data_IF_109641469449
#
_entry.id   IF_109641469449
#
_cell.length_a   1.000
_cell.length_b   1.000
_cell.length_c   1.000
_cell.angle_alpha   90.00
_cell.angle_beta   90.00
_cell.angle_gamma   90.00
#
_symmetry.space_group_name_H-M   'P 1'
#
loop_
_entity.id
_entity.type
_entity.pdbx_description
1 polymer ?
#
# COMPACT_ATOMS: atom_id res chain seq x y z
N UNK A 1 -22.22 9.70 47.18
CA UNK A 1 -22.47 10.40 46.43
C UNK A 1 -20.25 10.58 46.05
N UNK A 2 -19.33 9.74 46.21
CA UNK A 2 -18.47 9.58 45.80
C UNK A 2 -17.91 8.58 45.17
N UNK A 3 -18.60 7.74 45.49
CA UNK A 3 -18.56 6.12 44.54
C UNK A 3 -19.19 6.65 43.25
N UNK A 4 -19.83 7.36 42.84
CA UNK A 4 -20.63 7.81 42.07
C UNK A 4 -20.27 9.08 40.98
N UNK A 5 -18.80 9.69 41.85
CA UNK A 5 -18.46 10.97 40.94
C UNK A 5 -16.78 9.95 40.33
N UNK A 6 -16.81 8.95 41.14
CA UNK A 6 -15.58 8.18 40.27
C UNK A 6 -15.77 7.20 39.16
N UNK A 7 -16.93 6.96 39.51
CA UNK A 7 -17.63 5.86 38.27
C UNK A 7 -17.98 6.98 37.12
N UNK A 8 -18.35 7.92 37.03
CA UNK A 8 -18.50 9.38 35.79
C UNK A 8 -17.22 9.34 35.84
N UNK A 9 -16.40 9.90 36.68
CA UNK A 9 -15.21 10.33 35.93
C UNK A 9 -13.82 9.39 35.01
N UNK A 10 -14.39 7.97 35.63
CA UNK A 10 -13.93 6.63 35.02
C UNK A 10 -14.34 6.33 33.70
N UNK A 11 -15.77 6.89 33.88
CA UNK A 11 -16.31 6.79 32.08
C UNK A 11 -16.14 7.50 31.49
N UNK A 12 -16.18 8.83 31.89
CA UNK A 12 -15.35 10.06 31.32
C UNK A 12 -14.43 9.94 30.13
N UNK A 13 -13.36 9.30 31.15
CA UNK A 13 -11.75 9.14 30.82
C UNK A 13 -11.70 7.79 29.67
N UNK A 14 -12.32 7.20 30.12
CA UNK A 14 -12.32 5.87 28.70
C UNK A 14 -13.09 6.28 27.65
N UNK A 15 -14.46 7.07 27.41
CA UNK A 15 -15.01 7.46 26.33
C UNK A 15 -13.82 8.84 25.81
N UNK A 16 -12.85 9.28 26.69
CA UNK A 16 -12.25 10.24 25.17
C UNK A 16 -11.03 9.79 25.37
N UNK A 17 -10.72 8.52 25.43
CA UNK A 17 -9.84 7.23 24.81
C UNK A 17 -10.18 6.40 24.26
N UNK A 18 -11.38 6.47 23.34
CA UNK A 18 -12.09 6.04 22.28
C UNK A 18 -12.13 7.46 20.84
N UNK A 19 -12.45 8.63 21.42
CA UNK A 19 -12.51 9.16 20.71
C UNK A 19 -11.13 10.01 19.75
N UNK A 20 -10.25 9.59 21.15
CA UNK A 20 -8.78 9.78 20.31
C UNK A 20 -8.08 8.86 19.35
N UNK A 21 -8.35 7.64 19.32
CA UNK A 21 -7.56 6.34 18.81
C UNK A 21 -7.66 6.84 17.35
N UNK A 22 -9.07 7.01 16.39
CA UNK A 22 -9.34 7.24 15.28
C UNK A 22 -8.49 8.53 14.69
N UNK A 23 -7.85 9.04 15.58
CA UNK A 23 -7.64 10.13 15.26
C UNK A 23 -5.95 10.17 14.03
N UNK A 24 -5.09 9.06 14.56
CA UNK A 24 -3.80 8.95 13.44
C UNK A 24 -4.34 8.66 12.30
N UNK A 25 -5.29 7.56 12.07
CA UNK A 25 -5.82 7.55 10.55
C UNK A 25 -6.92 8.95 9.65
N UNK A 26 -7.46 9.21 10.44
CA UNK A 26 -8.47 10.51 10.02
C UNK A 26 -7.13 11.67 9.55
N UNK A 27 -6.19 12.11 10.42
CA UNK A 27 -5.10 12.93 10.07
C UNK A 27 -4.51 12.37 9.08
N UNK A 28 -4.16 10.87 8.44
CA UNK A 28 -2.99 10.39 7.93
C UNK A 28 -4.28 10.64 6.21
N UNK A 29 -5.61 10.61 6.29
CA UNK A 29 -6.07 10.95 5.26
C UNK A 29 -5.98 12.42 4.74
N UNK A 30 -6.15 13.31 5.96
CA UNK A 30 -6.03 14.96 5.60
C UNK A 30 -4.49 15.12 5.03
N UNK A 31 -3.29 14.73 5.70
CA UNK A 31 -2.03 14.70 5.19
C UNK A 31 -1.91 14.78 3.62
N UNK A 32 -2.29 13.42 3.64
CA UNK A 32 -2.49 12.66 2.36
C UNK A 32 -3.25 13.52 1.28
N UNK A 33 -4.27 14.12 1.38
CA UNK A 33 -5.07 14.87 1.03
C UNK A 33 -4.34 16.04 0.52
N UNK A 34 -3.71 16.53 1.46
CA UNK A 34 -2.83 18.41 1.22
C UNK A 34 -1.81 17.60 1.05
N UNK A 35 -1.03 16.60 0.12
CA UNK A 35 -0.04 15.85 -0.40
C UNK A 35 1.46 16.46 0.96
N UNK A 36 1.02 16.16 2.24
CA UNK A 36 1.76 16.44 2.89
C UNK A 36 2.28 14.67 3.39
N UNK A 37 2.89 13.77 2.73
CA UNK A 37 3.42 12.89 2.63
C UNK A 37 4.36 12.04 3.73
N UNK A 38 4.91 13.01 4.07
CA UNK A 38 6.07 12.78 5.42
C UNK A 38 4.94 12.48 6.72
N UNK A 39 4.28 13.62 7.03
CA UNK A 39 3.18 13.43 7.85
C UNK A 39 2.72 12.47 8.15
N UNK A 40 1.41 12.38 6.63
CA UNK A 40 0.98 11.16 6.20
C UNK A 40 1.68 9.67 6.62
N UNK A 41 2.37 9.75 6.22
CA UNK A 41 3.39 8.40 6.54
C UNK A 41 3.75 7.99 8.08
N UNK A 42 3.83 9.15 8.70
CA UNK A 42 3.83 8.74 10.48
C UNK A 42 2.90 8.42 11.03
N UNK A 43 1.81 9.19 10.63
CA UNK A 43 0.21 8.98 11.21
C UNK A 43 -0.12 7.59 10.81
N UNK A 44 -0.10 6.78 9.69
CA UNK A 44 -0.67 5.66 8.87
C UNK A 44 0.20 4.96 9.88
N UNK A 45 1.37 4.80 9.53
CA UNK A 45 2.39 3.70 10.65
C UNK A 45 1.67 3.82 12.09
N UNK A 46 1.17 4.68 12.49
CA UNK A 46 0.66 4.64 14.05
C UNK A 46 -0.76 3.89 14.10
N UNK A 47 -1.56 4.37 13.00
CA UNK A 47 -3.06 3.61 12.92
C UNK A 47 -2.67 2.17 12.63
N UNK A 48 -1.15 1.33 11.69
CA UNK A 48 -1.64 -0.09 11.32
C UNK A 48 -1.24 -0.55 12.52
N UNK A 49 -0.47 0.08 13.64
CA UNK A 49 -0.34 -0.39 15.12
C UNK A 49 -1.24 -0.74 16.03
N UNK A 50 -2.33 0.60 16.18
CA UNK A 50 -3.60 0.91 17.40
C UNK A 50 -4.66 -0.33 16.56
N UNK A 51 -4.94 -0.97 18.02
CA UNK A 51 -6.17 -2.08 17.77
C UNK A 51 -7.53 -2.02 17.53
N UNK A 52 -7.99 -0.59 17.12
CA UNK A 52 -8.80 -0.43 17.14
C UNK A 52 -8.90 0.16 14.62
N UNK A 53 -7.66 0.21 14.76
CA UNK A 53 -7.53 0.63 12.78
C UNK A 53 -6.73 -0.19 12.29
N UNK A 54 -6.28 -1.25 12.64
CA UNK A 54 -5.30 -1.98 12.25
C UNK A 54 -5.84 -3.73 11.67
N UNK A 55 -7.23 -3.67 11.96
CA UNK A 55 -8.01 -4.59 11.15
C UNK A 55 -9.19 -3.71 10.46
N UNK A 56 -8.85 -2.25 10.39
CA UNK A 56 -10.00 -1.80 9.45
C UNK A 56 -9.10 -1.79 7.70
N UNK A 57 -9.65 -2.21 6.95
CA UNK A 57 -8.61 -2.02 5.25
C UNK A 57 -9.18 -1.06 4.95
N UNK A 58 -9.63 0.07 5.26
CA UNK A 58 -9.57 1.53 5.06
C UNK A 58 -8.00 1.76 5.45
N UNK A 59 -7.64 1.62 6.60
CA UNK A 59 -6.40 2.03 7.23
C UNK A 59 -5.16 1.79 6.17
N UNK A 60 -5.54 -0.07 5.49
CA UNK A 60 -4.27 -0.42 4.46
C UNK A 60 -4.27 0.26 3.09
N UNK A 61 -5.74 1.05 3.33
CA UNK A 61 -6.10 1.08 1.92
C UNK A 61 -4.96 2.62 1.64
N UNK A 62 -5.10 2.93 2.95
CA UNK A 62 -4.97 4.82 2.73
C UNK A 62 -3.74 5.14 2.85
N UNK A 63 -2.64 3.52 3.48
CA UNK A 63 -1.15 3.43 3.35
C UNK A 63 -0.91 2.80 1.93
N UNK A 64 -1.27 2.24 1.60
CA UNK A 64 -1.18 1.90 -0.23
C UNK A 64 -1.28 3.34 -1.01
N UNK A 65 -2.51 3.90 -0.98
CA UNK A 65 -2.83 5.26 -1.41
C UNK A 65 -1.01 6.38 -0.92
N UNK A 66 -0.78 6.19 0.10
CA UNK A 66 0.56 7.48 0.30
C UNK A 66 1.59 6.68 -0.65
N UNK A 67 2.03 5.76 -0.81
CA UNK A 67 3.12 4.98 -1.51
C UNK A 67 2.67 5.31 -2.62
N UNK A 68 1.11 5.17 -3.44
CA UNK A 68 0.76 5.63 -4.87
C UNK A 68 0.68 6.72 -5.23
N UNK A 69 0.85 8.01 -4.05
CA UNK A 69 0.74 9.27 -4.30
C UNK A 69 2.47 9.68 -4.13
N UNK A 70 3.24 9.06 -3.76
CA UNK A 70 4.59 9.24 -3.75
C UNK A 70 4.86 9.13 -5.57
N UNK A 71 4.76 7.83 -5.35
CA UNK A 71 4.92 7.26 -6.96
C UNK A 71 4.42 8.28 -7.86
N UNK A 72 2.95 8.37 -8.16
CA UNK A 72 2.40 9.44 -9.04
C UNK A 72 2.66 10.97 -9.22
N UNK A 73 3.15 11.29 -7.51
CA UNK A 73 3.84 12.60 -7.85
C UNK A 73 4.80 13.33 -9.01
N UNK A 74 6.18 11.71 -8.53
CA UNK A 74 6.93 11.99 -9.27
C UNK A 74 7.03 11.73 -11.07
N UNK A 75 5.82 10.36 -11.14
CA UNK A 75 5.57 10.08 -12.60
C UNK A 75 5.16 11.57 -13.14
N UNK A 76 4.22 12.41 -12.65
CA UNK A 76 3.05 13.38 -13.11
C UNK A 76 4.91 14.44 -13.81
N UNK A 77 5.90 14.70 -12.83
CA UNK A 77 6.98 15.59 -13.13
C UNK A 77 7.59 14.46 -14.32
N UNK A 78 8.05 13.55 -14.91
CA UNK A 78 8.65 13.08 -15.91
C UNK A 78 7.90 13.39 -17.26
N UNK A 79 6.19 12.95 -16.62
CA UNK A 79 5.56 13.06 -18.05
C UNK A 79 5.39 14.83 -18.40
N UNK A 80 6.06 15.69 -18.16
CA UNK A 80 5.79 17.18 -17.70
C UNK A 80 7.14 17.47 -18.24
N UNK A 81 8.11 16.48 -18.43
CA UNK A 81 9.09 17.09 -19.03
C UNK A 81 9.95 17.73 -17.82
N UNK A 82 9.53 17.99 -16.31
CA UNK A 82 10.45 18.20 -15.19
C UNK A 82 11.25 17.30 -14.42
N UNK A 83 12.41 17.45 -13.51
CA UNK A 83 12.75 17.04 -12.70
C UNK A 83 12.69 16.24 -11.92
N UNK A 84 12.32 14.78 -12.39
CA UNK A 84 11.72 14.04 -11.42
C UNK A 84 12.85 12.98 -10.38
N UNK A 85 11.99 12.86 -9.10
CA UNK A 85 13.20 12.07 -8.19
C UNK A 85 12.57 10.15 -8.64
N UNK A 86 13.29 9.64 -9.09
CA UNK A 86 13.04 8.61 -9.29
C UNK A 86 13.19 7.35 -8.59
N UNK A 87 14.42 8.28 -7.44
CA UNK A 87 14.35 7.24 -6.37
C UNK A 87 13.03 7.26 -5.22
N UNK A 88 12.45 8.42 -5.08
CA UNK A 88 11.45 8.10 -4.37
C UNK A 88 10.29 8.06 -5.59
N UNK A 89 10.16 8.16 -6.55
CA UNK A 89 9.16 7.33 -7.34
C UNK A 89 8.78 5.83 -7.30
N UNK A 90 9.62 5.04 -7.35
CA UNK A 90 10.14 4.25 -6.92
C UNK A 90 10.00 3.08 -5.46
N UNK A 91 10.65 3.76 -4.49
CA UNK A 91 10.11 3.99 -3.31
C UNK A 91 8.60 3.84 -2.89
N UNK A 92 8.07 4.78 -3.39
CA UNK A 92 6.23 5.06 -3.05
C UNK A 92 5.82 4.08 -3.92
N UNK A 93 6.18 3.64 -5.27
CA UNK A 93 5.44 2.00 -5.81
C UNK A 93 6.10 1.12 -4.95
N UNK A 94 6.60 0.87 -4.59
CA UNK A 94 7.19 -0.71 -3.81
C UNK A 94 6.67 -0.45 -2.27
N UNK A 95 6.39 0.67 -1.75
CA UNK A 95 5.90 1.31 -0.39
C UNK A 95 3.97 0.88 -0.85
N UNK A 96 3.10 1.02 -2.06
CA UNK A 96 2.01 1.00 -2.29
C UNK A 96 1.62 -1.11 -2.03
N UNK A 97 2.69 -1.77 -2.65
CA UNK A 97 1.95 -2.99 -2.72
C UNK A 97 1.10 -3.73 -1.51
N UNK A 98 1.85 -4.16 -0.68
CA UNK A 98 1.78 -4.70 0.49
C UNK A 98 0.77 -4.39 0.71
N UNK A 99 0.37 -2.81 1.38
CA UNK A 99 -0.75 -2.39 1.90
C UNK A 99 -1.75 -2.50 1.19
N UNK A 100 -2.08 -2.33 0.25
CA UNK A 100 -3.00 -2.79 -0.88
C UNK A 100 -3.87 -4.22 -0.98
N UNK A 101 -2.24 -5.31 -0.62
CA UNK A 101 -3.03 -6.62 -0.59
C UNK A 101 -3.63 -6.39 0.93
N UNK A 102 -3.23 -6.13 1.86
CA UNK A 102 -3.75 -6.10 3.41
C UNK A 102 -5.27 -5.70 2.86
N UNK A 103 -4.74 -4.66 2.51
CA UNK A 103 -6.52 -4.06 2.39
C UNK A 103 -7.34 -4.84 1.82
N UNK A 104 -7.47 -5.08 0.60
CA UNK A 104 -7.80 -6.16 -0.15
C UNK A 104 -8.20 -7.87 0.63
N UNK A 105 -7.26 -8.25 1.38
CA UNK A 105 -7.43 -9.74 2.28
C UNK A 105 -8.39 -9.08 3.37
N UNK A 106 -8.60 -8.09 4.28
CA UNK A 106 -9.32 -7.36 4.91
C UNK A 106 -10.41 -6.80 4.40
N UNK A 107 -10.82 -6.39 3.59
CA UNK A 107 -11.84 -6.56 2.77
C UNK A 107 -12.77 -7.56 2.41
N UNK A 108 -12.45 -8.56 2.19
CA UNK A 108 -12.63 -10.03 1.75
C UNK A 108 -13.24 -10.64 3.27
N UNK A 109 -13.08 -9.98 4.53
CA UNK A 109 -13.88 -10.87 5.43
C UNK A 109 -15.31 -10.80 5.75
N UNK A 110 -15.78 -11.99 5.67
CA UNK A 110 -17.64 -11.74 5.93
C UNK A 110 -17.39 -10.72 6.88
N UNK A 111 -18.57 -10.00 7.08
CA UNK A 111 -19.28 -9.11 8.46
C UNK A 111 -20.23 -9.97 8.91
N UNK A 112 -20.85 -9.46 9.75
CA UNK A 112 -21.18 -9.84 11.32
C UNK A 112 -22.43 -10.81 10.82
N UNK A 113 -23.09 -10.46 9.33
CA UNK A 113 -23.72 -11.37 8.88
C UNK A 113 -23.57 -12.34 7.44
N UNK A 114 -22.49 -12.56 7.93
CA UNK A 114 -21.85 -13.36 6.79
C UNK A 114 -21.85 -13.25 5.49
N UNK A 115 -21.53 -11.86 5.27
CA UNK A 115 -21.70 -11.11 3.38
C UNK A 115 -20.43 -10.70 3.72
N UNK A 116 -19.67 -10.82 2.83
CA UNK A 116 -18.32 -9.85 2.14
C UNK A 116 -18.83 -8.91 1.68
N UNK A 117 -18.08 -8.03 1.46
CA UNK A 117 -18.62 -6.20 0.69
C UNK A 117 -16.65 -5.53 0.87
N UNK A 118 -16.19 -5.86 -0.23
CA UNK A 118 -14.91 -5.47 -0.44
C UNK A 118 -15.37 -4.16 -0.99
N UNK A 119 -15.16 -2.75 -0.61
CA UNK A 119 -15.50 -2.03 -1.18
C UNK A 119 -14.35 -1.04 -1.97
N UNK A 120 -13.00 -1.74 -2.09
CA UNK A 120 -11.79 -0.91 -2.54
C UNK A 120 -11.60 -1.83 -3.65
N UNK A 121 -11.68 -3.35 -3.07
CA UNK A 121 -10.83 -3.75 -4.18
C UNK A 121 -10.95 -3.67 -5.97
N UNK A 122 -12.02 -2.91 -6.00
CA UNK A 122 -12.36 -2.55 -7.72
C UNK A 122 -10.92 -1.77 -8.05
N UNK A 123 -10.85 -0.74 -6.73
CA UNK A 123 -9.79 0.84 -6.99
C UNK A 123 -8.43 -0.12 -6.77
N UNK A 124 -8.15 -0.80 -5.92
CA UNK A 124 -6.97 -1.45 -6.07
C UNK A 124 -6.56 -2.08 -7.12
N UNK A 125 -7.36 -3.02 -7.84
CA UNK A 125 -7.04 -3.53 -8.53
C UNK A 125 -7.53 -2.64 -9.84
N UNK A 126 -7.62 -1.67 -10.07
CA UNK A 126 -7.53 -0.66 -11.20
C UNK A 126 -5.84 0.08 -10.80
N UNK A 127 -5.44 0.69 -9.46
CA UNK A 127 -3.94 0.97 -9.49
C UNK A 127 -3.05 0.30 -10.06
N UNK A 128 -3.05 -1.58 -9.31
CA UNK A 128 -2.10 -2.20 -8.85
C UNK A 128 -2.49 -2.80 -10.43
N UNK A 129 -3.27 -2.46 -11.77
CA UNK A 129 -2.88 -3.11 -13.41
C UNK A 129 -2.45 -1.81 -13.46
N UNK A 130 -2.97 -0.10 -13.47
CA UNK A 130 -2.47 0.49 -14.04
C UNK A 130 -0.81 0.91 -13.93
N UNK A 131 0.10 0.53 -12.83
CA UNK A 131 1.10 0.56 -12.51
C UNK A 131 2.01 -0.60 -12.85
N UNK A 132 1.35 -1.86 -13.18
CA UNK A 132 1.79 -3.27 -12.94
C UNK A 132 3.32 -2.91 -14.26
N UNK A 133 3.23 -2.24 -15.22
CA UNK A 133 4.91 -2.11 -16.45
C UNK A 133 5.76 -1.17 -15.05
N UNK A 134 5.04 -0.61 -14.55
CA UNK A 134 6.48 0.20 -13.94
C UNK A 134 7.61 -0.47 -12.78
N UNK A 135 6.66 -1.99 -12.29
CA UNK A 135 7.68 -2.89 -11.07
C UNK A 135 8.89 -2.86 -12.20
N UNK A 136 8.67 -3.10 -13.61
CA UNK A 136 9.88 -3.69 -14.24
C UNK A 136 11.06 -2.15 -14.29
N UNK A 137 10.27 -1.18 -14.42
CA UNK A 137 11.21 0.09 -14.74
C UNK A 137 12.22 0.11 -12.99
N UNK A 138 11.43 0.13 -11.92
CA UNK A 138 11.62 -0.28 -10.58
C UNK A 138 12.90 -1.25 -10.61
N UNK A 139 12.76 -1.94 -10.95
CA UNK A 139 13.52 -2.99 -10.92
C UNK A 139 14.61 -2.90 -11.41
N UNK A 140 15.06 -2.56 -12.31
CA UNK A 140 15.78 -1.88 -13.47
C UNK A 140 16.59 -0.69 -12.81
N UNK A 141 15.54 0.35 -11.96
CA UNK A 141 16.90 0.96 -11.82
C UNK A 141 17.31 1.18 -10.08
N UNK A 142 17.16 0.12 -9.23
CA UNK A 142 17.84 -0.49 -8.74
C UNK A 142 18.69 -1.60 -8.65
N UNK A 143 18.75 -2.22 -9.57
CA UNK A 143 19.39 -3.64 -10.43
C UNK A 143 20.69 -2.30 -10.53
N UNK A 144 20.63 -1.03 -11.70
CA UNK A 144 21.61 -0.39 -12.21
C UNK A 144 22.62 0.19 -10.92
N UNK A 145 21.75 0.61 -9.74
CA UNK A 145 22.40 0.92 -8.32
C UNK A 145 22.81 -0.19 -7.49
N UNK A 146 22.97 -1.00 -8.22
CA UNK A 146 23.70 -2.42 -7.34
C UNK A 146 22.68 -2.76 -6.11
N UNK A 147 21.58 -2.09 -6.20
CA UNK A 147 20.57 -2.54 -4.98
C UNK A 147 19.85 -3.62 -5.10
N UNK A 148 20.38 -5.09 -5.24
CA UNK A 148 20.04 -6.22 -5.57
C UNK A 148 18.70 -6.59 -5.06
N UNK A 149 18.55 -6.47 -4.18
CA UNK A 149 17.61 -7.06 -2.96
C UNK A 149 16.18 -6.44 -3.48
N UNK A 150 16.39 -5.18 -3.34
CA UNK A 150 14.79 -3.98 -3.74
C UNK A 150 14.50 -4.25 -5.62
N UNK A 151 15.98 -4.64 -6.13
CA UNK A 151 15.41 -5.02 -7.80
C UNK A 151 14.50 -6.29 -7.74
N UNK A 152 15.23 -7.39 -6.55
CA UNK A 152 14.85 -8.69 -6.78
C UNK A 152 12.73 -8.57 -6.29
N UNK A 153 12.63 -7.07 -5.18
CA UNK A 153 11.31 -7.36 -4.60
C UNK A 153 10.23 -6.62 -5.79
N UNK A 154 10.61 -5.78 -6.93
CA UNK A 154 9.63 -4.89 -7.93
C UNK A 154 9.68 -6.55 -9.38
N UNK A 155 10.77 -7.36 -9.63
CA UNK A 155 10.58 -7.94 -10.25
C UNK A 155 9.73 -9.38 -10.17
N UNK A 156 9.66 -9.47 -8.60
CA UNK A 156 8.83 -10.43 -8.10
C UNK A 156 7.14 -10.00 -8.10
N UNK A 157 7.33 -8.60 -7.69
CA UNK A 157 5.67 -7.63 -7.84
C UNK A 157 5.19 -7.89 -8.91
N UNK A 158 6.17 -7.61 -9.94
CA UNK A 158 5.84 -8.24 -11.43
C UNK A 158 4.70 -9.42 -11.76
N UNK A 159 5.35 -10.21 -11.48
CA UNK A 159 5.51 -11.90 -11.29
C UNK A 159 4.02 -11.75 -11.04
N UNK A 160 4.49 -11.60 -9.76
CA UNK A 160 2.93 -11.80 -8.56
C UNK A 160 1.13 -11.10 -9.20
N UNK A 161 1.71 -9.77 -9.09
CA UNK A 161 0.49 -9.02 -9.88
C UNK A 161 -0.81 -9.82 -10.51
N UNK A 162 -0.56 -10.47 -11.62
CA UNK A 162 -1.10 -11.22 -12.19
C UNK A 162 -1.99 -12.78 -11.66
N UNK A 163 -1.75 -12.86 -10.86
CA UNK A 163 -2.07 -14.68 -9.89
C UNK A 163 -2.44 -13.63 -8.77
N UNK A 164 -3.01 -12.87 -8.17
CA UNK A 164 -3.45 -11.77 -7.01
C UNK A 164 -5.19 -12.54 -7.36
N UNK A 165 -5.78 -12.92 -6.15
CA UNK A 165 -7.45 -13.27 -6.20
C UNK A 165 -8.18 -12.15 -6.77
N UNK A 166 -7.78 -10.43 -6.37
CA UNK A 166 -8.55 -9.95 -6.75
C UNK A 166 -8.80 -9.89 -8.52
N UNK A 167 -7.82 -10.26 -9.54
CA UNK A 167 -8.23 -10.84 -10.78
C UNK A 167 -9.13 -12.01 -11.28
N UNK A 168 -8.98 -12.84 -10.17
CA UNK A 168 -9.40 -14.44 -10.70
C UNK A 168 -10.64 -13.98 -11.30
N UNK A 169 -10.97 -14.96 -12.67
CA UNK A 169 -11.82 -14.83 -13.37
C UNK A 169 -12.48 -13.50 -14.35
N UNK A 170 -11.22 -12.60 -14.44
CA UNK A 170 -11.59 -11.84 -15.14
C UNK A 170 -10.55 -12.33 -16.60
N UNK A 171 -10.75 -11.76 -17.80
CA UNK A 171 -10.92 -12.57 -18.87
C UNK A 171 -8.95 -11.66 -19.30
N UNK A 172 -8.16 -12.10 -19.52
CA UNK A 172 -7.27 -11.89 -20.13
C UNK A 172 -6.70 -10.08 -19.56
N UNK A 173 -6.58 -10.12 -18.12
CA UNK A 173 -6.85 -8.51 -17.05
C UNK A 173 -4.97 -7.75 -17.44
N UNK A 174 -3.79 -9.19 -18.06
CA UNK A 174 -2.54 -8.80 -18.04
C UNK A 174 -2.07 -9.53 -19.18
N UNK A 175 -1.10 -8.35 -20.11
CA UNK A 175 -0.48 -9.26 -21.46
C UNK A 175 0.76 -10.01 -21.00
N UNK A 176 0.47 -11.86 -21.16
CA UNK A 176 1.68 -12.34 -20.51
C UNK A 176 2.24 -12.97 -21.57
N UNK A 177 3.66 -12.55 -21.83
CA UNK A 177 4.08 -12.89 -22.95
C UNK A 177 5.80 -12.79 -22.70
N UNK A 178 6.74 -13.31 -24.02
CA UNK A 178 8.17 -13.29 -23.25
C UNK A 178 8.75 -12.54 -22.55
N UNK A 179 8.09 -11.12 -22.31
CA UNK A 179 8.45 -9.83 -21.15
C UNK A 179 8.73 -10.93 -19.93
N UNK A 180 6.97 -11.66 -20.15
CA UNK A 180 7.05 -11.50 -18.40
C UNK A 180 8.45 -12.56 -17.95
N UNK A 181 8.25 -14.03 -19.13
CA UNK A 181 9.40 -14.73 -18.81
C UNK A 181 10.90 -14.35 -18.52
N UNK A 182 11.27 -13.20 -19.15
CA UNK A 182 12.23 -12.65 -18.67
C UNK A 182 12.60 -11.70 -17.24
N UNK A 183 11.20 -11.14 -17.36
CA UNK A 183 11.28 -10.66 -15.91
C UNK A 183 11.49 -11.69 -14.58
N UNK A 184 10.80 -12.68 -14.95
CA UNK A 184 11.36 -13.42 -13.84
C UNK A 184 12.28 -14.76 -13.74
N UNK A 185 13.26 -14.35 -14.68
CA UNK A 185 14.42 -15.05 -15.21
C UNK A 185 15.03 -14.19 -13.90
N UNK A 186 14.73 -12.31 -14.44
CA UNK A 186 15.75 -11.34 -13.46
C UNK A 186 15.55 -11.29 -12.34
N UNK A 187 14.45 -11.69 -12.01
CA UNK A 187 14.27 -11.85 -10.28
C UNK A 187 15.16 -12.75 -9.83
N UNK A 188 15.07 -14.05 -10.33
CA UNK A 188 16.23 -15.05 -10.02
C UNK A 188 17.47 -14.45 -9.46
N UNK A 189 17.86 -13.87 -11.04
CA UNK A 189 19.33 -13.37 -10.73
C UNK A 189 19.53 -12.41 -9.71
N UNK A 190 18.50 -11.46 -9.45
CA UNK A 190 18.88 -9.91 -8.86
C UNK A 190 18.94 -11.37 -6.93
N UNK A 191 17.94 -11.91 -7.03
CA UNK A 191 17.70 -13.12 -5.62
C UNK A 191 19.04 -13.40 -5.57
N UNK A 192 19.98 -13.59 -6.46
CA UNK A 192 20.97 -14.54 -6.41
C UNK A 192 22.18 -13.44 -6.24
N UNK A 193 22.34 -12.61 -6.42
CA UNK A 193 23.03 -11.14 -6.35
C UNK A 193 22.28 -10.66 -5.29
N UNK A 194 21.56 -10.91 -4.58
CA UNK A 194 20.94 -9.88 -3.41
C UNK A 194 21.72 -10.76 -1.71
N UNK A 195 22.24 -12.14 -2.26
CA UNK A 195 22.75 -13.02 -0.98
C UNK A 195 24.02 -13.44 -1.10
N UNK A 196 25.12 -12.54 -1.66
CA UNK A 196 26.60 -12.24 -1.26
C UNK A 196 26.92 -12.86 0.04
#
# INVERSE_FOLDING_TARGET
>A
MRKLFFLTAVAVFAASSMFAQKSALRDAKRSLGSNDLNEARTLIKQATTNAETANDPETWKIFGDIGNKAFDNERTNEMLGKQANQEVMYNGLLESYTPYLKADSLGELPDEKGKVKNKFRKDIAGVLKANHPFYINGGIFFNEKQQYAKASDFFEIYWNIPSLPMFAGQKDPFLIDSTFQTIKYYAIITAIQAQD
#
